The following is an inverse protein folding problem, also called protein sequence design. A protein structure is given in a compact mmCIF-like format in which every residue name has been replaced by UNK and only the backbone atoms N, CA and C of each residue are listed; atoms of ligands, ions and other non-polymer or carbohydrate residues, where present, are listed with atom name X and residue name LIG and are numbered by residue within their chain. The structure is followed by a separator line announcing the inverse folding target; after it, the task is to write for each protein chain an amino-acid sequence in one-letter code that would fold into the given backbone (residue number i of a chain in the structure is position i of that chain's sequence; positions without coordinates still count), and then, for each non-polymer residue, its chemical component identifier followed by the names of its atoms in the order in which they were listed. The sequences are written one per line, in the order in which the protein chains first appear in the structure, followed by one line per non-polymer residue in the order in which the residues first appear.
data_IF_287137888827
#
_entry.id   IF_287137888827
#
_cell.length_a   1.000
_cell.length_b   1.000
_cell.length_c   1.000
_cell.angle_alpha   90.00
_cell.angle_beta   90.00
_cell.angle_gamma   90.00
#
_symmetry.space_group_name_H-M   'P 1'
#
loop_
_entity.id
_entity.type
_entity.pdbx_description
1 polymer ?
#
# COMPACT_ATOMS: atom_id res chain seq x y z
N UNK A 1 14.55 7.65 -21.17
CA UNK A 1 13.50 8.93 -21.51
C UNK A 1 13.74 8.84 -23.22
N UNK A 2 13.34 8.99 -24.27
CA UNK A 2 13.74 10.04 -25.61
C UNK A 2 13.75 11.11 -25.67
N UNK A 3 15.00 11.60 -25.85
CA UNK A 3 14.64 13.41 -26.16
C UNK A 3 13.62 13.31 -27.29
N UNK A 4 13.41 14.44 -27.38
CA UNK A 4 12.05 15.01 -28.65
C UNK A 4 13.07 15.45 -29.78
N UNK A 5 14.54 15.85 -29.36
CA UNK A 5 15.32 15.72 -30.62
C UNK A 5 15.52 14.70 -31.04
N UNK A 6 15.83 14.07 -30.70
CA UNK A 6 16.33 12.24 -31.35
C UNK A 6 15.21 11.59 -32.24
N UNK A 7 13.85 12.36 -31.79
CA UNK A 7 12.99 12.06 -32.67
C UNK A 7 12.63 12.33 -33.64
N UNK A 8 13.00 14.26 -33.91
CA UNK A 8 13.19 14.66 -34.99
C UNK A 8 14.41 14.74 -35.95
N UNK A 9 15.28 14.10 -35.60
CA UNK A 9 16.62 13.56 -36.76
C UNK A 9 16.57 12.29 -37.07
N UNK A 10 15.39 11.65 -36.64
CA UNK A 10 15.25 10.02 -37.21
C UNK A 10 14.10 10.58 -38.33
N UNK A 11 12.93 11.05 -38.11
CA UNK A 11 11.78 12.22 -38.82
C UNK A 11 12.86 12.16 -40.01
N UNK A 12 13.27 13.58 -39.81
CA UNK A 12 14.11 14.21 -40.54
C UNK A 12 15.03 12.93 -41.67
N UNK A 13 15.36 12.72 -41.25
CA UNK A 13 15.96 10.64 -41.97
C UNK A 13 15.38 9.97 -42.62
N UNK A 14 13.91 10.36 -42.76
CA UNK A 14 12.87 9.97 -43.59
C UNK A 14 12.03 8.53 -42.66
N UNK A 15 12.27 8.39 -41.36
CA UNK A 15 11.83 7.16 -40.81
C UNK A 15 10.61 7.62 -40.66
N UNK A 16 9.69 6.58 -40.64
CA UNK A 16 8.29 6.18 -40.51
C UNK A 16 7.82 6.27 -39.16
N UNK A 17 6.61 6.27 -38.79
CA UNK A 17 6.46 6.46 -37.67
C UNK A 17 6.00 4.87 -36.83
N UNK A 18 5.98 4.14 -38.16
CA UNK A 18 5.71 2.71 -38.23
C UNK A 18 7.29 2.24 -37.61
N UNK A 19 8.39 2.74 -38.10
CA UNK A 19 9.75 2.37 -37.59
C UNK A 19 9.87 2.82 -36.35
N UNK A 20 9.80 3.77 -36.11
CA UNK A 20 9.54 4.51 -34.49
C UNK A 20 8.98 3.36 -33.23
N UNK A 21 7.72 2.55 -33.81
CA UNK A 21 7.34 1.42 -32.88
C UNK A 21 7.83 0.56 -32.59
N UNK A 22 8.45 -0.55 -33.88
CA UNK A 22 9.16 -1.48 -34.46
C UNK A 22 10.82 -0.84 -33.86
N UNK A 23 10.91 -0.20 -33.55
CA UNK A 23 12.81 0.04 -32.56
C UNK A 23 11.87 0.80 -31.47
N UNK A 24 11.21 0.44 -30.41
CA UNK A 24 11.03 0.51 -29.71
C UNK A 24 11.37 1.86 -28.71
N UNK A 25 11.95 2.84 -29.70
CA UNK A 25 12.52 4.35 -29.37
C UNK A 25 10.88 5.23 -28.60
N UNK A 26 9.97 5.22 -29.33
CA UNK A 26 8.54 6.11 -29.11
C UNK A 26 7.21 5.23 -29.25
N UNK A 27 6.24 5.46 -28.94
CA UNK A 27 4.99 5.04 -29.03
C UNK A 27 4.49 5.69 -30.09
N UNK A 28 3.88 5.15 -30.71
CA UNK A 28 3.08 5.50 -32.67
C UNK A 28 1.98 7.05 -32.46
N UNK A 29 1.66 6.89 -31.47
CA UNK A 29 0.93 8.19 -30.95
C UNK A 29 1.59 9.64 -30.53
N UNK A 30 2.72 9.61 -29.93
CA UNK A 30 3.85 10.11 -29.29
C UNK A 30 4.39 11.01 -30.42
N UNK A 31 4.86 9.80 -31.19
CA UNK A 31 5.74 9.85 -33.13
C UNK A 31 4.64 11.14 -34.05
N UNK A 32 3.30 10.72 -34.06
CA UNK A 32 2.84 11.33 -34.56
C UNK A 32 1.67 12.54 -34.27
N UNK A 33 2.12 12.74 -33.10
CA UNK A 33 2.15 13.95 -32.45
C UNK A 33 3.20 14.81 -32.25
N UNK A 34 4.36 14.52 -32.23
CA UNK A 34 5.39 15.52 -32.68
C UNK A 34 5.48 15.50 -33.83
N UNK A 35 5.25 14.62 -35.02
CA UNK A 35 5.17 15.08 -36.66
C UNK A 35 4.19 15.90 -36.92
N UNK A 36 3.60 15.70 -36.32
CA UNK A 36 2.03 16.88 -36.80
C UNK A 36 2.88 18.21 -36.07
N UNK A 37 3.41 18.32 -35.17
CA UNK A 37 3.73 19.95 -34.39
C UNK A 37 5.27 20.13 -35.63
N UNK A 38 5.84 19.56 -35.55
CA UNK A 38 6.77 19.25 -36.09
C UNK A 38 7.29 19.83 -37.70
N UNK A 39 5.89 19.94 -38.31
CA UNK A 39 5.79 20.17 -39.71
C UNK A 39 4.91 21.62 -39.61
N UNK A 40 3.60 21.53 -38.57
CA UNK A 40 3.54 22.91 -38.70
C UNK A 40 4.16 23.76 -38.54
N UNK A 41 5.66 24.01 -37.76
CA UNK A 41 6.84 24.99 -37.52
C UNK A 41 8.03 24.77 -37.93
N UNK A 42 7.66 23.89 -39.18
CA UNK A 42 9.11 23.46 -40.34
C UNK A 42 10.21 23.07 -39.56
N UNK A 43 10.17 22.44 -38.61
CA UNK A 43 10.81 21.54 -37.66
C UNK A 43 11.44 20.15 -38.48
N UNK A 44 11.13 19.76 -39.66
CA UNK A 44 11.54 18.56 -40.30
C UNK A 44 11.70 18.68 -41.62
N UNK A 45 12.54 20.20 -41.68
CA UNK A 45 13.58 20.98 -42.62
C UNK A 45 14.96 20.78 -42.28
N UNK A 46 15.42 20.06 -43.18
CA UNK A 46 16.99 19.77 -42.71
C UNK A 46 17.91 21.26 -42.23
N UNK A 47 17.75 22.00 -43.00
CA UNK A 47 18.59 23.41 -43.10
C UNK A 47 17.69 24.07 -41.59
N UNK A 48 16.79 23.61 -41.02
CA UNK A 48 15.94 24.64 -39.66
C UNK A 48 16.43 24.31 -38.45
N UNK A 49 17.50 25.14 -37.79
CA UNK A 49 17.81 24.41 -36.25
C UNK A 49 16.81 23.88 -35.60
N UNK A 50 17.05 23.01 -34.89
CA UNK A 50 16.59 22.31 -33.75
C UNK A 50 16.04 23.35 -32.73
N UNK A 51 14.85 23.22 -32.56
CA UNK A 51 14.36 23.74 -31.30
C UNK A 51 15.18 23.26 -29.82
N UNK A 52 15.20 24.06 -28.49
CA UNK A 52 15.89 24.02 -27.60
C UNK A 52 14.31 22.72 -26.67
N UNK A 53 14.72 22.08 -26.00
CA UNK A 53 14.29 21.05 -25.35
C UNK A 53 12.63 21.94 -24.44
N UNK A 54 12.59 23.32 -23.97
CA UNK A 54 12.24 23.98 -23.35
C UNK A 54 11.02 24.67 -24.38
N UNK A 55 11.31 24.82 -25.44
CA UNK A 55 10.53 25.46 -26.68
C UNK A 55 9.52 24.10 -27.06
N UNK A 56 10.32 22.91 -26.62
CA UNK A 56 9.53 21.38 -27.01
C UNK A 56 8.06 20.92 -26.02
N UNK A 57 8.78 21.29 -24.27
CA UNK A 57 7.91 21.63 -23.45
C UNK A 57 6.58 22.36 -24.06
N UNK A 58 7.14 23.65 -24.48
CA UNK A 58 5.85 24.56 -24.40
C UNK A 58 4.90 24.17 -25.13
N UNK A 59 5.42 23.44 -26.53
CA UNK A 59 4.57 23.36 -27.34
C UNK A 59 3.48 22.12 -27.34
N UNK A 60 3.99 20.96 -26.70
CA UNK A 60 3.69 19.60 -26.61
C UNK A 60 2.86 19.99 -24.64
N UNK A 61 2.92 20.86 -24.00
CA UNK A 61 2.32 21.36 -22.89
C UNK A 61 0.88 20.73 -23.12
N UNK A 62 0.34 19.67 -22.06
CA UNK A 62 -0.82 19.47 -21.51
C UNK A 62 -1.71 20.49 -21.66
N UNK A 63 -2.73 20.97 -22.90
CA UNK A 63 -3.73 21.74 -22.38
C UNK A 63 -4.38 22.32 -20.92
N UNK A 64 -4.35 23.20 -20.43
CA UNK A 64 -4.53 23.46 -19.40
C UNK A 64 -5.78 22.74 -18.68
N UNK A 65 -5.68 21.92 -17.80
CA UNK A 65 -7.07 21.00 -17.64
C UNK A 65 -7.75 22.32 -16.53
N UNK A 66 -9.03 22.18 -17.12
CA UNK A 66 -10.07 23.20 -16.74
C UNK A 66 -10.30 22.28 -15.56
N UNK A 67 -9.55 22.22 -14.23
CA UNK A 67 -9.69 22.04 -12.94
C UNK A 67 -11.25 21.97 -12.59
N UNK A 68 -11.82 20.94 -12.71
CA UNK A 68 -13.14 21.60 -12.15
C UNK A 68 -13.21 21.95 -10.25
N UNK A 69 -13.56 22.91 -10.45
CA UNK A 69 -14.01 23.74 -8.88
C UNK A 69 -14.37 22.65 -7.76
N UNK A 70 -13.70 22.57 -7.12
CA UNK A 70 -14.07 21.19 -5.79
C UNK A 70 -15.73 21.44 -5.41
N UNK A 71 -16.08 20.56 -5.41
CA UNK A 71 -17.66 21.10 -4.67
C UNK A 71 -17.71 21.61 -3.41
N UNK A 72 -16.62 21.16 -3.10
CA UNK A 72 -16.13 21.27 -0.99
C UNK A 72 -15.68 22.96 -1.30
N UNK A 73 -15.03 23.66 -2.39
CA UNK A 73 -14.94 24.90 -2.37
C UNK A 73 -15.71 25.69 -1.20
N UNK A 74 -16.92 25.94 -1.66
CA UNK A 74 -17.63 27.56 -1.04
C UNK A 74 -17.93 27.04 0.40
N UNK A 75 -17.04 25.56 1.20
CA UNK A 75 -17.56 25.46 2.16
C UNK A 75 -16.20 25.36 2.88
N UNK A 76 -15.10 25.74 2.17
CA UNK A 76 -13.84 25.64 2.84
C UNK A 76 -13.27 26.22 4.15
N UNK A 77 -13.45 27.00 4.49
CA UNK A 77 -13.56 27.93 5.95
C UNK A 77 -14.41 26.97 6.84
N UNK A 78 -15.65 26.27 6.63
CA UNK A 78 -16.32 25.99 7.75
C UNK A 78 -15.51 24.81 7.83
N UNK A 79 -15.32 24.16 7.00
CA UNK A 79 -14.66 22.52 6.98
C UNK A 79 -13.18 23.23 7.72
N UNK A 80 -12.29 23.85 7.75
CA UNK A 80 -11.08 23.74 8.13
C UNK A 80 -11.60 24.50 10.29
N UNK A 81 -12.62 25.45 9.75
CA UNK A 81 -13.15 25.17 11.22
C UNK A 81 -12.92 24.54 12.25
N UNK A 82 -14.34 23.58 11.61
CA UNK A 82 -14.76 22.23 11.88
C UNK A 82 -13.68 21.43 12.54
N UNK A 83 -12.51 21.31 11.15
CA UNK A 83 -11.18 20.00 11.10
C UNK A 83 -10.68 20.88 12.18
N UNK A 84 -10.58 22.08 12.41
CA UNK A 84 -9.71 22.62 13.40
C UNK A 84 -9.92 22.30 15.07
N UNK A 85 -11.43 21.96 15.59
CA UNK A 85 -12.35 21.50 16.58
C UNK A 85 -12.08 20.01 16.65
N UNK A 86 -11.59 19.33 15.77
CA UNK A 86 -11.30 18.03 15.99
C UNK A 86 -12.62 17.38 15.39
N UNK A 87 -13.39 18.09 14.29
CA UNK A 87 -14.71 16.97 13.91
C UNK A 87 -14.12 16.60 12.64
N UNK A 88 -14.01 14.78 13.02
CA UNK A 88 -14.02 14.10 11.86
C UNK A 88 -14.73 14.56 10.23
N UNK A 89 -14.14 14.24 9.45
CA UNK A 89 -14.20 14.63 8.00
C UNK A 89 -16.05 13.78 7.86
N UNK A 90 -15.83 13.15 7.99
CA UNK A 90 -17.22 12.35 7.77
C UNK A 90 -18.11 12.72 8.83
N UNK A 91 -18.06 13.25 9.85
CA UNK A 91 -18.88 14.21 10.39
C UNK A 91 -19.16 15.50 9.90
N UNK A 92 -17.99 15.82 9.46
CA UNK A 92 -18.25 17.17 8.38
C UNK A 92 -19.04 17.08 7.50
N UNK A 93 -18.83 16.09 6.90
CA UNK A 93 -19.86 15.55 5.38
C UNK A 93 -20.91 15.56 5.64
N UNK A 94 -21.67 14.89 7.06
CA UNK A 94 -22.59 14.98 7.19
C UNK A 94 -23.58 16.10 7.41
N UNK A 95 -22.68 16.86 8.52
CA UNK A 95 -23.39 17.73 8.58
C UNK A 95 -23.36 18.99 7.83
N UNK A 96 -22.38 19.37 6.69
CA UNK A 96 -22.73 19.82 5.19
C UNK A 96 -23.71 19.59 4.73
N UNK A 97 -24.17 17.91 4.86
CA UNK A 97 -25.36 17.42 3.68
C UNK A 97 -26.50 17.98 4.28
N UNK A 98 -26.71 17.74 5.66
CA UNK A 98 -28.19 18.56 6.57
C UNK A 98 -28.71 19.54 6.81
N UNK A 99 -27.27 20.44 6.20
CA UNK A 99 -27.56 21.68 6.80
C UNK A 99 -27.45 22.66 5.67
N UNK A 100 -26.60 22.12 4.32
CA UNK A 100 -26.09 22.88 3.72
C UNK A 100 -26.43 22.42 1.85
N UNK A 101 -27.05 21.31 1.98
CA UNK A 101 -27.55 20.46 1.17
C UNK A 101 -26.22 19.43 -0.04
N UNK A 102 -25.09 19.56 0.56
CA UNK A 102 -23.66 19.38 0.15
C UNK A 102 -24.08 17.81 0.04
N UNK A 103 -24.07 17.61 -1.73
CA UNK A 103 -23.68 16.33 -2.60
C UNK A 103 -22.33 15.52 -2.68
N UNK A 104 -21.44 16.38 -2.05
CA UNK A 104 -20.39 15.91 -2.17
C UNK A 104 -19.54 14.60 -1.48
N UNK A 105 -18.61 13.65 -1.94
CA UNK A 105 -18.47 12.02 -0.90
C UNK A 105 -17.34 13.13 0.13
N UNK A 106 -17.22 11.99 1.11
CA UNK A 106 -16.37 12.30 2.39
C UNK A 106 -14.73 12.75 1.60
N UNK A 107 -14.26 12.10 0.99
CA UNK A 107 -12.91 11.87 -0.12
C UNK A 107 -12.45 13.21 -0.76
N UNK A 108 -13.83 14.23 -1.03
CA UNK A 108 -13.27 15.24 -1.19
C UNK A 108 -13.14 16.42 -0.06
N UNK A 109 -14.00 16.31 1.18
CA UNK A 109 -13.39 16.89 1.98
C UNK A 109 -12.12 16.65 2.60
N UNK A 110 -11.84 15.13 2.64
CA UNK A 110 -10.34 14.44 2.66
C UNK A 110 -9.33 15.59 1.89
N UNK A 111 -9.31 15.25 0.66
CA UNK A 111 -8.42 16.37 -0.09
C UNK A 111 -8.77 17.58 0.24
N UNK A 112 -9.06 18.12 0.40
CA UNK A 112 -9.35 19.55 1.05
C UNK A 112 -8.60 19.73 2.08
N UNK A 113 -8.35 19.30 3.25
CA UNK A 113 -7.80 18.64 4.32
C UNK A 113 -6.17 18.69 4.25
N UNK A 114 -6.20 17.83 3.45
CA UNK A 114 -4.49 17.49 2.77
C UNK A 114 -3.92 18.06 1.90
N UNK A 115 -4.15 19.16 1.63
CA UNK A 115 -4.19 20.02 1.05
C UNK A 115 -3.72 21.62 1.29
N UNK A 116 -4.88 22.14 2.74
CA UNK A 116 -4.91 23.16 3.38
C UNK A 116 -4.36 22.98 4.89
N UNK A 117 -4.08 21.21 5.13
CA UNK A 117 -3.46 21.44 6.55
C UNK A 117 -1.93 20.51 6.17
N UNK A 118 -1.03 20.81 7.27
CA UNK A 118 -0.05 20.19 7.03
C UNK A 118 -0.11 19.01 8.47
N UNK A 119 0.22 17.98 7.80
CA UNK A 119 -0.43 16.64 8.70
C UNK A 119 1.28 16.39 9.52
N UNK A 120 1.16 16.62 10.58
CA UNK A 120 2.56 16.16 11.31
C UNK A 120 1.88 14.86 11.85
N UNK A 121 2.20 13.63 11.70
CA UNK A 121 1.94 12.54 11.88
C UNK A 121 2.58 12.18 13.51
N UNK A 122 1.99 12.09 14.42
CA UNK A 122 2.64 11.67 15.72
C UNK A 122 3.93 11.16 15.62
N UNK A 123 4.82 11.60 16.59
CA UNK A 123 6.44 10.48 16.08
C UNK A 123 5.93 9.25 16.78
N UNK A 124 6.13 8.23 15.97
CA UNK A 124 6.17 6.67 16.00
C UNK A 124 7.84 6.55 16.73
N UNK A 125 7.59 5.56 17.45
CA UNK A 125 8.97 4.41 17.96
C UNK A 125 9.01 3.38 17.00
N UNK A 126 10.15 3.51 16.37
CA UNK A 126 10.42 2.27 15.87
C UNK A 126 10.50 0.98 17.00
N UNK A 127 10.45 0.04 16.53
CA UNK A 127 10.31 -0.98 17.95
C UNK A 127 11.22 -1.63 17.01
N UNK A 128 12.37 -1.88 17.52
CA UNK A 128 13.35 -2.99 17.35
C UNK A 128 13.31 -4.07 18.27
N UNK A 129 13.56 -5.34 17.80
CA UNK A 129 13.10 -6.57 18.43
C UNK A 129 14.10 -7.61 17.52
N UNK A 130 14.92 -8.62 18.81
CA UNK A 130 15.44 -9.62 18.41
C UNK A 130 14.63 -10.55 17.76
N UNK A 131 15.34 -11.18 17.01
CA UNK A 131 14.40 -12.76 16.41
C UNK A 131 13.75 -13.69 17.75
N UNK A 132 12.91 -13.99 17.77
CA UNK A 132 12.30 -14.57 18.94
C UNK A 132 12.12 -13.54 20.03
N UNK A 133 12.24 -12.44 20.09
CA UNK A 133 11.95 -12.03 21.58
C UNK A 133 10.21 -11.25 21.54
N UNK A 134 9.62 -10.99 20.76
CA UNK A 134 8.23 -10.33 20.71
C UNK A 134 7.23 -11.29 19.59
N UNK A 135 6.33 -11.60 19.65
CA UNK A 135 5.07 -12.40 18.53
C UNK A 135 4.06 -11.79 18.82
N UNK A 136 3.31 -11.20 17.56
CA UNK A 136 1.89 -10.76 17.52
C UNK A 136 1.39 -12.10 17.59
N UNK A 137 0.17 -11.83 18.60
CA UNK A 137 -0.90 -12.54 18.62
C UNK A 137 -2.33 -12.01 18.67
N UNK A 138 -3.08 -12.89 17.38
CA UNK A 138 -3.87 -12.50 16.88
C UNK A 138 -5.66 -13.39 17.51
N UNK A 139 -6.27 -12.97 18.16
CA UNK A 139 -7.24 -13.69 18.56
C UNK A 139 -8.35 -13.38 17.85
N UNK A 140 -9.23 -14.80 17.15
CA UNK A 140 -10.46 -14.50 15.95
C UNK A 140 -11.32 -15.81 16.64
N UNK A 141 -12.72 -15.48 16.04
CA UNK A 141 -13.67 -16.35 16.41
C UNK A 141 -13.53 -17.10 14.88
N UNK A 142 -13.24 -18.68 15.17
CA UNK A 142 -12.86 -19.67 13.86
C UNK A 142 -14.43 -19.98 13.68
N UNK A 143 -14.63 -20.85 12.26
CA UNK A 143 -15.70 -21.34 12.06
C UNK A 143 -16.86 -22.17 12.78
N UNK A 144 -18.28 -22.47 12.99
CA UNK A 144 -18.95 -22.72 14.38
C UNK A 144 -18.49 -24.62 13.39
N UNK A 145 -18.17 -25.55 14.65
CA UNK A 145 -17.78 -27.08 14.35
C UNK A 145 -19.49 -27.41 14.83
N UNK A 146 -19.63 -28.27 14.08
CA UNK A 146 -20.89 -29.43 14.68
C UNK A 146 -20.66 -30.47 15.04
N UNK A 147 -20.59 -30.87 15.95
CA UNK A 147 -20.29 -32.26 16.67
C UNK A 147 -20.95 -33.22 16.31
N UNK A 148 -19.79 -34.28 15.72
CA UNK A 148 -20.54 -35.31 14.83
C UNK A 148 -21.74 -36.20 15.58
N UNK A 149 -21.16 -36.73 17.27
CA UNK A 149 -22.07 -37.12 17.60
C UNK A 149 -22.91 -36.88 17.99
N UNK A 150 -23.21 -35.53 18.61
CA UNK A 150 -24.57 -34.72 19.02
C UNK A 150 -25.01 -33.96 18.68
N UNK A 151 -24.49 -33.48 17.13
CA UNK A 151 -25.39 -32.66 16.37
C UNK A 151 -24.95 -31.14 16.80
N UNK A 152 -24.61 -30.96 18.44
CA UNK A 152 -24.33 -29.35 18.93
C UNK A 152 -23.49 -28.80 17.73
N UNK A 153 -23.66 -27.59 17.44
CA UNK A 153 -23.09 -26.11 16.53
C UNK A 153 -22.61 -26.03 17.97
N UNK A 154 -21.31 -25.95 17.88
CA UNK A 154 -20.24 -24.90 19.00
C UNK A 154 -19.23 -23.96 17.85
N UNK A 155 -18.88 -22.52 18.91
CA UNK A 155 -18.41 -21.46 18.38
C UNK A 155 -16.58 -22.21 18.71
N UNK A 156 -16.00 -21.72 17.54
CA UNK A 156 -14.59 -22.28 18.06
C UNK A 156 -13.64 -20.80 17.98
N UNK A 157 -12.78 -20.94 18.87
CA UNK A 157 -11.85 -19.23 18.73
C UNK A 157 -10.13 -19.96 18.65
N UNK A 158 -9.89 -19.29 17.25
CA UNK A 158 -8.51 -19.88 17.50
C UNK A 158 -7.70 -18.88 17.49
N UNK A 159 -6.30 -18.66 17.83
CA UNK A 159 -4.67 -17.66 17.94
C UNK A 159 -3.80 -18.35 16.88
N UNK A 160 -4.12 -17.32 16.21
CA UNK A 160 -3.36 -17.01 15.45
C UNK A 160 -1.58 -16.19 15.69
N UNK A 161 -0.50 -16.70 15.77
CA UNK A 161 0.65 -16.25 15.64
C UNK A 161 1.28 -15.94 15.09
N UNK A 162 1.89 -14.82 14.82
CA UNK A 162 2.72 -14.23 13.18
C UNK A 162 4.13 -13.19 13.81
N UNK A 163 4.93 -13.98 12.87
CA UNK A 163 5.98 -13.87 13.37
C UNK A 163 6.64 -14.63 14.19
N UNK A 164 7.48 -16.10 14.11
CA UNK A 164 8.08 -16.85 15.02
C UNK A 164 9.56 -16.78 14.49
N UNK A 165 10.22 -16.15 15.74
CA UNK A 165 11.59 -17.68 16.20
C UNK A 165 11.39 -17.57 17.38
N UNK A 166 10.00 -17.34 18.10
CA UNK A 166 9.78 -17.29 19.38
C UNK A 166 9.56 -18.71 20.10
N UNK A 167 10.14 -19.26 20.95
CA UNK A 167 10.46 -20.50 22.01
C UNK A 167 9.28 -21.31 22.50
N UNK A 168 8.67 -20.27 23.33
CA UNK A 168 7.17 -20.56 24.06
C UNK A 168 6.56 -19.35 24.48
N UNK A 169 5.16 -19.78 24.36
CA UNK A 169 3.89 -19.09 25.41
C UNK A 169 3.16 -19.32 25.98
N UNK A 170 2.62 -19.00 27.17
CA UNK A 170 1.85 -19.25 28.49
C UNK A 170 0.95 -18.45 28.59
N UNK A 171 -0.50 -19.15 28.42
CA UNK A 171 -1.92 -18.33 28.48
C UNK A 171 -2.38 -18.76 29.78
N UNK A 172 -2.58 -17.32 30.36
CA UNK A 172 -3.86 -17.67 31.52
C UNK A 172 -4.73 -17.10 31.41
N UNK A 173 -6.07 -17.91 31.61
CA UNK A 173 -7.90 -17.53 31.54
C UNK A 173 -7.85 -16.96 32.97
N UNK A 174 -8.72 -15.77 32.60
CA UNK A 174 -9.54 -15.14 34.08
C UNK A 174 -10.15 -16.52 34.94
N UNK A 175 -10.25 -17.32 34.19
CA UNK A 175 -10.89 -18.89 35.09
C UNK A 175 -10.04 -19.65 36.07
N UNK A 176 -8.67 -19.37 36.29
CA UNK A 176 -7.71 -20.10 36.45
C UNK A 176 -7.04 -20.96 35.90
N UNK A 177 -7.60 -20.92 34.34
CA UNK A 177 -6.95 -22.80 33.85
C UNK A 177 -6.16 -21.76 33.12
N UNK A 178 -5.31 -22.80 32.82
CA UNK A 178 -3.68 -22.25 32.36
C UNK A 178 -3.55 -23.11 31.39
N UNK A 179 -2.93 -22.80 30.20
CA UNK A 179 -2.33 -23.45 28.99
C UNK A 179 -0.78 -22.77 28.52
N UNK A 180 0.09 -23.78 28.67
CA UNK A 180 1.00 -22.90 28.40
C UNK A 180 1.64 -23.85 27.02
N UNK A 181 1.71 -23.21 25.69
CA UNK A 181 2.55 -23.76 24.67
C UNK A 181 3.75 -23.35 24.13
N UNK A 182 4.21 -24.33 24.33
CA UNK A 182 5.44 -24.30 24.04
C UNK A 182 6.35 -24.55 22.41
N UNK A 183 6.64 -23.70 21.67
CA UNK A 183 6.97 -24.26 20.22
C UNK A 183 8.55 -24.05 20.12
N UNK A 184 9.02 -25.60 19.94
CA UNK A 184 10.22 -25.95 19.09
C UNK A 184 10.51 -26.27 17.33
N UNK A 185 11.12 -25.14 17.22
CA UNK A 185 10.73 -25.57 15.56
C UNK A 185 9.83 -25.57 15.12
N UNK A 186 9.43 -26.81 13.96
CA UNK A 186 7.67 -27.07 13.53
C UNK A 186 7.14 -27.74 14.71
N UNK A 187 7.33 -27.93 15.83
CA UNK A 187 6.78 -28.44 17.05
C UNK A 187 6.02 -27.92 17.60
N UNK A 188 4.76 -28.50 18.31
CA UNK A 188 4.16 -27.34 19.48
C UNK A 188 3.43 -28.80 20.47
N UNK A 189 3.63 -27.89 21.46
CA UNK A 189 3.66 -28.84 22.43
C UNK A 189 2.61 -28.09 23.78
N UNK A 190 1.55 -28.24 23.71
CA UNK A 190 0.61 -27.54 24.25
C UNK A 190 0.38 -28.43 26.19
N UNK A 191 0.56 -27.63 26.88
CA UNK A 191 0.52 -28.40 28.94
C UNK A 191 -0.33 -27.46 28.99
N UNK A 192 -1.68 -28.61 29.59
CA UNK A 192 -3.02 -28.25 29.99
C UNK A 192 -3.21 -28.23 31.27
N UNK A 193 -3.62 -28.15 32.40
CA UNK A 193 -4.39 -28.61 33.43
C UNK A 193 -4.93 -29.99 33.34
N UNK A 194 -5.50 -30.42 32.42
CA UNK A 194 -6.15 -32.03 32.02
C UNK A 194 -5.56 -32.60 30.93
N UNK A 195 -3.80 -32.23 31.08
CA UNK A 195 -2.86 -33.37 30.47
C UNK A 195 -2.25 -32.28 29.63
N UNK A 196 -0.97 -33.14 28.66
CA UNK A 196 -0.62 -32.89 27.53
C UNK A 196 -0.92 -33.10 26.35
N UNK A 197 -1.20 -32.20 25.28
CA UNK A 197 -1.07 -32.37 23.80
C UNK A 197 0.00 -32.10 22.94
N UNK A 198 0.33 -33.08 22.01
CA UNK A 198 2.01 -32.70 21.33
C UNK A 198 0.47 -32.57 19.58
N UNK A 199 1.10 -31.36 18.77
CA UNK A 199 1.01 -31.12 17.54
C UNK A 199 2.38 -30.95 17.11
N UNK A 200 2.21 -31.83 15.80
CA UNK A 200 3.73 -31.30 14.81
C UNK A 200 2.56 -30.42 13.16
N UNK A 201 3.55 -28.98 13.12
CA UNK A 201 3.05 -28.68 11.99
C UNK A 201 3.46 -28.96 10.48
N UNK A 202 2.29 -29.33 9.94
CA UNK A 202 2.31 -29.80 8.55
C UNK A 202 3.48 -28.71 7.72
N UNK A 203 4.25 -27.92 8.17
CA UNK A 203 5.30 -27.60 7.53
C UNK A 203 6.73 -27.92 7.87
N UNK A 204 7.45 -27.82 6.77
CA UNK A 204 8.51 -28.31 6.45
C UNK A 204 9.30 -27.45 5.77
N UNK A 205 10.28 -26.66 6.65
CA UNK A 205 11.48 -25.80 6.10
C UNK A 205 12.10 -26.33 4.64
N UNK A 206 12.41 -25.51 3.83
CA UNK A 206 13.75 -26.07 2.28
C UNK A 206 14.79 -26.67 3.10
N UNK A 207 15.74 -27.67 2.28
CA UNK A 207 16.44 -28.29 2.89
C UNK A 207 17.76 -27.57 2.78
N UNK A 208 18.66 -27.50 3.63
CA UNK A 208 19.75 -26.54 4.03
C UNK A 208 20.26 -25.53 5.16
N UNK A 209 18.98 -25.87 6.24
CA UNK A 209 18.82 -24.46 7.14
C UNK A 209 19.24 -25.60 8.27
N UNK A 210 20.42 -26.79 8.44
CA UNK A 210 21.27 -27.37 9.54
C UNK A 210 21.68 -25.60 10.50
N UNK A 211 21.75 -25.20 11.45
CA UNK A 211 22.29 -24.67 12.54
C UNK A 211 22.84 -25.80 13.42
N UNK A 212 24.25 -26.27 13.20
CA UNK A 212 25.16 -27.07 14.30
C UNK A 212 25.44 -26.05 15.77
N UNK A 213 24.61 -26.37 16.73
CA UNK A 213 25.07 -25.65 17.61
C UNK A 213 26.37 -26.55 18.19
N UNK A 214 27.29 -25.01 18.16
CA UNK A 214 28.47 -25.16 19.34
C UNK A 214 27.99 -24.96 20.41
N UNK A 215 28.29 -25.41 21.37
CA UNK A 215 28.26 -25.13 23.21
C UNK A 215 29.52 -24.59 23.09
N UNK A 216 29.49 -23.32 23.25
CA UNK A 216 30.72 -22.11 24.28
C UNK A 216 30.09 -22.15 25.63
N UNK A 217 31.22 -22.71 25.76
CA UNK A 217 31.31 -22.27 27.55
C UNK A 217 32.22 -21.36 27.80
N UNK A 218 32.17 -20.64 28.47
CA UNK A 218 32.73 -19.30 29.91
C UNK A 218 32.29 -19.08 30.95
N UNK A 219 32.02 -19.32 31.85
CA UNK A 219 32.56 -18.44 32.94
C UNK A 219 32.90 -17.28 32.85
#
# INVERSE_FOLDING_TARGET
MYEIRQVIQRLRWGESDRDGTRAQWVGRKTVARVRRQALERGWLEPKTPLPEDREWAQVLAPAPTNRSVSSAAPFREQILAWHGQGITAKAIQQALARKCRFTGSVHTICRLLDRAVDFDPPATVILDFAVAEVAQVDFGQGPQIVDRATGEVFKTWFLVTTGLRAATQTLRLSSGLSATTTFRGASAETRTDKGTRRAQSAWRPPPGSAIQGTAGSMR
#
